data_IF_163169496757
#
_entry.id   IF_163169496757
#
_cell.length_a   1.000
_cell.length_b   1.000
_cell.length_c   1.000
_cell.angle_alpha   90.00
_cell.angle_beta   90.00
_cell.angle_gamma   90.00
#
_symmetry.space_group_name_H-M   'P 1'
#
loop_
_entity.id
_entity.type
_entity.pdbx_description
1 polymer ?
#
# COMPACT_ATOMS: atom_id res chain seq x y z
N UNK A 1 -6.16 -27.59 26.51
CA UNK A 1 -5.34 -26.82 25.26
C UNK A 1 -4.67 -25.71 25.60
N UNK A 2 -3.73 -26.07 24.92
CA UNK A 2 -2.32 -24.70 25.34
C UNK A 2 -2.34 -23.42 24.63
N UNK A 3 -2.25 -22.72 25.80
CA UNK A 3 -2.29 -21.16 25.27
C UNK A 3 -1.77 -20.83 24.17
N UNK A 4 -1.01 -21.46 23.60
CA UNK A 4 0.00 -21.44 22.22
C UNK A 4 -1.12 -21.66 21.10
N UNK A 5 -1.71 -22.99 21.29
CA UNK A 5 -3.00 -23.48 20.09
C UNK A 5 -3.77 -22.34 20.08
N UNK A 6 -4.33 -22.14 21.25
CA UNK A 6 -5.39 -21.02 21.13
C UNK A 6 -5.11 -19.48 20.22
N UNK A 7 -3.69 -19.07 20.72
CA UNK A 7 -3.02 -18.17 20.24
C UNK A 7 -2.65 -18.07 18.41
N UNK A 8 -2.46 -19.60 18.22
CA UNK A 8 -2.19 -19.92 16.98
C UNK A 8 -3.53 -20.43 16.05
N UNK A 9 -4.87 -20.66 16.60
CA UNK A 9 -5.98 -20.66 16.08
C UNK A 9 -6.61 -19.35 15.66
N UNK A 10 -6.58 -18.42 16.66
CA UNK A 10 -6.65 -16.78 16.71
C UNK A 10 -5.72 -16.41 15.54
N UNK A 11 -4.74 -16.45 15.32
CA UNK A 11 -3.66 -15.81 14.56
C UNK A 11 -3.95 -16.78 13.06
N UNK A 12 -4.33 -17.58 12.95
CA UNK A 12 -5.32 -18.43 11.28
C UNK A 12 -6.22 -17.60 10.72
N UNK A 13 -7.03 -17.60 12.22
CA UNK A 13 -8.63 -17.14 11.83
C UNK A 13 -8.67 -16.03 11.29
N UNK A 14 -7.97 -14.59 11.89
CA UNK A 14 -8.04 -13.68 11.80
C UNK A 14 -6.61 -13.50 9.99
N UNK A 15 -5.97 -14.10 9.67
CA UNK A 15 -5.26 -14.09 8.76
C UNK A 15 -6.33 -15.02 7.47
N UNK A 16 -6.71 -16.05 7.44
CA UNK A 16 -7.80 -16.27 6.98
C UNK A 16 -9.09 -15.13 6.52
N UNK A 17 -9.36 -15.07 7.20
CA UNK A 17 -10.33 -14.11 8.05
C UNK A 17 -10.09 -12.90 6.68
N UNK A 18 -9.65 -11.94 7.20
CA UNK A 18 -8.28 -11.37 5.84
C UNK A 18 -8.65 -11.30 5.01
N UNK A 19 -7.38 -12.34 4.60
CA UNK A 19 -7.68 -12.57 2.76
C UNK A 19 -8.97 -12.83 2.61
N UNK A 20 -9.78 -13.64 2.96
CA UNK A 20 -11.19 -13.46 2.30
C UNK A 20 -11.87 -12.29 2.36
N UNK A 21 -11.54 -11.13 3.73
CA UNK A 21 -12.45 -10.27 3.00
C UNK A 21 -11.76 -9.35 1.49
N UNK A 22 -10.30 -9.56 1.55
CA UNK A 22 -9.57 -8.53 0.65
C UNK A 22 -10.05 -9.55 -1.04
N UNK A 23 -10.17 -10.55 -0.81
CA UNK A 23 -10.51 -11.08 -1.95
C UNK A 23 -11.87 -11.04 -2.42
N UNK A 24 -13.07 -11.24 -1.44
CA UNK A 24 -14.19 -10.75 -1.60
C UNK A 24 -14.75 -9.41 -1.81
N UNK A 25 -13.74 -7.97 -1.19
CA UNK A 25 -13.94 -6.85 -1.99
C UNK A 25 -13.48 -6.99 -3.51
N UNK A 26 -12.48 -7.49 -3.68
CA UNK A 26 -12.36 -7.17 -5.73
C UNK A 26 -13.25 -8.67 -6.62
N UNK A 27 -13.54 -9.17 -5.84
CA UNK A 27 -14.32 -9.90 -6.71
C UNK A 27 -15.57 -8.89 -7.11
N UNK A 28 -16.13 -8.44 -5.89
CA UNK A 28 -17.20 -7.35 -5.97
C UNK A 28 -17.32 -6.35 -6.92
N UNK A 29 -16.10 -5.89 -6.22
CA UNK A 29 -15.72 -4.25 -7.04
C UNK A 29 -15.90 -4.92 -9.04
N UNK A 30 -14.93 -6.22 -8.94
CA UNK A 30 -15.14 -6.63 -10.73
C UNK A 30 -16.11 -7.22 -11.47
N UNK A 31 -17.30 -7.57 -10.57
CA UNK A 31 -18.25 -7.80 -11.02
C UNK A 31 -19.17 -6.92 -10.57
N UNK A 32 -19.34 -5.93 -10.34
CA UNK A 32 -19.95 -4.39 -10.38
C UNK A 32 -19.68 -3.67 -11.31
N UNK A 33 -18.55 -3.63 -11.46
CA UNK A 33 -18.04 -2.61 -12.95
C UNK A 33 -16.72 -3.10 -13.05
N UNK A 34 -16.48 -3.70 -14.37
CA UNK A 34 -15.34 -4.40 -15.02
C UNK A 34 -14.18 -3.27 -15.60
N UNK A 35 -15.08 -2.38 -15.48
CA UNK A 35 -13.80 -0.84 -16.41
C UNK A 35 -13.51 0.02 -15.33
N UNK A 36 -13.46 -0.08 -14.20
CA UNK A 36 -13.47 0.41 -12.87
C UNK A 36 -11.91 -0.67 -12.16
N UNK A 37 -10.43 0.64 -11.60
CA UNK A 37 -9.17 -0.60 -12.09
C UNK A 37 -9.44 -0.55 -10.07
N UNK A 38 -10.24 -1.87 -9.74
CA UNK A 38 -10.70 -2.54 -8.56
C UNK A 38 -9.13 -3.16 -8.08
N UNK A 39 -8.55 -3.16 -8.79
CA UNK A 39 -7.46 -3.94 -7.98
C UNK A 39 -6.65 -2.92 -7.21
N UNK A 40 -6.64 -1.83 -7.77
CA UNK A 40 -5.77 -0.21 -6.49
C UNK A 40 -6.69 -0.99 -5.01
N UNK A 41 -7.89 -1.11 -4.44
CA UNK A 41 -8.93 -1.50 -4.17
C UNK A 41 -8.26 -2.76 -3.12
N UNK A 42 -7.63 -3.87 -3.93
CA UNK A 42 -7.48 -5.02 -3.36
C UNK A 42 -5.89 -4.69 -2.95
N UNK A 43 -5.12 -3.86 -3.39
CA UNK A 43 -4.09 -3.50 -2.99
C UNK A 43 -4.17 -2.93 -2.06
N UNK A 44 -4.66 -1.56 -1.71
CA UNK A 44 -4.91 -1.14 -0.54
C UNK A 44 -5.29 -1.85 0.73
N UNK A 45 -6.13 -2.51 0.71
CA UNK A 45 -6.56 -3.51 1.30
C UNK A 45 -5.71 -4.38 2.28
N UNK A 46 -4.85 -4.80 1.14
CA UNK A 46 -3.54 -5.63 1.45
C UNK A 46 -2.18 -4.92 1.89
N UNK A 47 -2.17 -3.71 1.85
CA UNK A 47 -1.22 -3.31 2.45
C UNK A 47 -1.37 -2.35 4.04
N UNK A 48 -3.12 -2.23 4.01
CA UNK A 48 -3.73 -2.15 5.50
C UNK A 48 -3.55 -3.31 6.35
N UNK A 49 -3.61 -4.14 5.62
CA UNK A 49 -3.40 -5.45 6.16
C UNK A 49 -2.33 -5.94 6.72
N UNK A 50 -1.18 -5.85 6.13
CA UNK A 50 0.23 -5.96 6.47
C UNK A 50 0.86 -5.38 7.20
N UNK A 51 0.51 -3.87 7.32
CA UNK A 51 0.40 -2.80 8.68
C UNK A 51 0.44 -3.66 10.06
N UNK A 52 -1.19 -4.22 10.01
CA UNK A 52 -1.80 -4.20 11.12
C UNK A 52 -0.86 -5.47 11.93
N UNK A 53 -0.22 -6.61 10.86
CA UNK A 53 0.61 -7.58 11.49
C UNK A 53 1.87 -7.34 11.84
N UNK A 54 2.21 -6.22 10.91
CA UNK A 54 3.71 -5.75 11.29
C UNK A 54 3.60 -5.14 12.64
N UNK A 55 2.35 -4.38 13.30
CA UNK A 55 2.46 -4.09 14.57
C UNK A 55 2.28 -5.14 15.19
N UNK A 56 1.46 -6.08 15.39
CA UNK A 56 1.10 -6.90 16.13
C UNK A 56 2.47 -7.31 16.53
N UNK A 57 3.63 -7.96 14.90
CA UNK A 57 4.76 -8.45 15.27
C UNK A 57 5.57 -7.55 15.71
N UNK A 58 5.78 -6.88 16.14
CA UNK A 58 6.48 -5.67 16.97
C UNK A 58 6.42 -6.04 18.71
N UNK A 59 5.36 -5.46 18.83
CA UNK A 59 4.29 -6.38 20.04
C UNK A 59 4.34 -7.44 20.67
N UNK A 60 4.27 -8.54 19.99
CA UNK A 60 5.05 -9.95 19.92
C UNK A 60 6.30 -9.84 20.21
N UNK A 61 7.07 -9.62 19.27
CA UNK A 61 8.76 -9.42 19.81
C UNK A 61 9.24 -8.92 21.23
N UNK A 62 8.64 -7.44 21.45
CA UNK A 62 8.70 -6.55 22.60
C UNK A 62 8.02 -7.79 24.05
N UNK A 63 7.20 -8.47 23.70
CA UNK A 63 6.54 -8.99 25.27
C UNK A 63 7.20 -10.59 25.28
N UNK A 64 8.15 -10.83 24.21
CA UNK A 64 8.70 -12.22 24.35
C UNK A 64 9.99 -12.30 24.06
N UNK A 65 10.60 -10.61 24.46
CA UNK A 65 11.88 -10.14 24.20
C UNK A 65 13.18 -11.38 24.96
N UNK A 66 12.35 -11.56 26.11
CA UNK A 66 13.36 -12.32 27.29
C UNK A 66 14.04 -13.86 27.18
N UNK A 67 12.97 -14.17 25.84
CA UNK A 67 13.36 -15.38 25.25
C UNK A 67 14.21 -15.55 23.88
N UNK A 68 14.18 -13.64 23.32
CA UNK A 68 14.80 -13.82 21.84
C UNK A 68 16.63 -13.43 22.18
N UNK A 69 17.38 -14.28 21.71
CA UNK A 69 18.80 -13.91 21.51
C UNK A 69 18.96 -12.19 20.84
N UNK A 70 19.81 -11.68 21.58
CA UNK A 70 20.13 -10.02 21.43
C UNK A 70 20.36 -9.71 20.18
N UNK A 71 21.37 -10.99 19.53
CA UNK A 71 20.93 -10.52 17.63
C UNK A 71 19.94 -10.61 16.84
N UNK A 72 18.56 -11.17 17.55
CA UNK A 72 17.54 -11.43 16.98
C UNK A 72 16.99 -9.87 17.05
N UNK A 73 17.07 -9.36 18.51
CA UNK A 73 16.62 -8.53 18.62
C UNK A 73 17.24 -7.10 18.32
N UNK A 74 18.41 -7.22 17.66
CA UNK A 74 19.02 -6.20 16.78
C UNK A 74 18.34 -6.17 15.31
N UNK A 75 18.34 -7.67 14.75
CA UNK A 75 17.43 -7.63 13.27
C UNK A 75 15.97 -7.29 13.10
N UNK A 76 15.32 -7.03 15.06
CA UNK A 76 13.86 -6.64 14.86
C UNK A 76 14.06 -4.54 14.89
N UNK A 77 15.04 -4.40 16.04
CA UNK A 77 15.38 -3.19 16.00
C UNK A 77 15.36 -2.10 14.22
N UNK A 78 16.40 -2.81 13.77
CA UNK A 78 16.25 -2.41 12.27
C UNK A 78 15.84 -2.93 11.53
N UNK A 79 14.61 -3.58 11.35
CA UNK A 79 13.43 -3.91 10.59
C UNK A 79 12.54 -2.61 10.96
N UNK A 80 12.41 -1.97 11.97
CA UNK A 80 11.39 -0.78 12.79
C UNK A 80 12.01 0.42 12.30
N UNK A 81 13.70 0.69 12.13
CA UNK A 81 13.95 1.47 11.50
C UNK A 81 13.54 1.88 10.27
N UNK A 82 13.97 0.97 9.38
CA UNK A 82 13.73 0.91 8.07
C UNK A 82 12.02 1.37 7.85
N UNK A 83 10.97 0.17 8.84
CA UNK A 83 9.70 0.90 8.48
C UNK A 83 9.46 2.09 8.73
N UNK A 84 9.75 2.83 10.40
CA UNK A 84 9.96 4.23 10.44
C UNK A 84 10.26 5.24 9.77
N UNK A 85 11.59 4.77 8.95
CA UNK A 85 12.11 5.86 7.78
C UNK A 85 11.13 5.29 6.67
N UNK A 86 10.41 5.01 6.30
CA UNK A 86 9.81 4.49 5.15
C UNK A 86 8.34 5.08 5.17
N UNK A 87 7.83 5.33 6.77
CA UNK A 87 6.63 5.67 7.21
C UNK A 87 7.09 7.20 6.98
N UNK A 88 7.62 7.34 7.23
CA UNK A 88 8.04 9.54 7.04
C UNK A 88 8.28 9.98 5.73
N UNK A 89 9.12 9.06 4.64
CA UNK A 89 9.21 9.40 3.56
C UNK A 89 7.97 9.09 2.99
N UNK A 90 7.03 8.24 3.04
CA UNK A 90 5.93 7.99 2.20
C UNK A 90 4.94 8.57 2.27
N UNK A 91 4.58 9.71 3.80
CA UNK A 91 4.01 10.20 4.53
C UNK A 91 4.09 11.58 3.87
N UNK A 92 5.73 11.83 4.17
CA UNK A 92 6.08 13.53 3.60
C UNK A 92 5.50 13.28 1.53
N UNK A 93 6.04 12.75 1.03
CA UNK A 93 5.42 12.53 -0.35
C UNK A 93 4.34 12.18 -0.78
N UNK A 94 3.59 11.75 -0.57
CA UNK A 94 1.96 11.82 -0.04
C UNK A 94 1.36 13.09 -0.22
N UNK A 95 1.81 13.97 1.18
CA UNK A 95 1.69 14.95 1.38
C UNK A 95 1.95 16.12 0.41
N UNK A 96 3.16 16.23 -0.40
CA UNK A 96 3.99 17.23 -1.10
C UNK A 96 2.91 17.22 -2.69
N UNK A 97 2.67 15.76 -2.91
CA UNK A 97 2.09 14.99 -3.96
C UNK A 97 0.26 15.61 -4.13
N UNK A 98 -0.11 15.71 -2.75
CA UNK A 98 -1.70 15.96 -2.75
C UNK A 98 -1.51 17.89 -2.50
N UNK A 99 -0.61 17.91 -1.71
CA UNK A 99 -0.70 19.59 -1.91
C UNK A 99 -0.85 20.34 -2.80
N UNK A 100 0.19 19.98 -4.14
CA UNK A 100 0.30 20.39 -5.26
C UNK A 100 -0.81 20.29 -6.01
N UNK A 101 -1.45 19.38 -6.23
CA UNK A 101 -3.22 18.80 -6.36
C UNK A 101 -3.82 19.86 -5.99
N UNK A 102 -4.25 19.70 -4.50
CA UNK A 102 -5.13 20.87 -4.01
C UNK A 102 -4.79 22.04 -4.62
N UNK A 103 -3.44 22.52 -4.67
CA UNK A 103 -2.92 23.98 -5.24
C UNK A 103 -3.74 24.39 -7.23
N UNK A 104 -3.32 23.09 -7.70
CA UNK A 104 -2.83 23.18 -9.01
C UNK A 104 -4.48 22.76 -9.75
N UNK A 105 -5.51 22.12 -9.43
CA UNK A 105 -6.44 21.28 -9.74
C UNK A 105 -7.75 21.67 -9.08
N UNK A 106 -8.47 22.58 -9.77
CA UNK A 106 -10.05 23.03 -9.14
C UNK A 106 -10.96 21.73 -9.31
N UNK A 107 -10.87 21.03 -9.77
CA UNK A 107 -11.77 19.78 -9.92
C UNK A 107 -11.14 19.33 -8.69
N UNK A 108 -10.26 18.59 -8.51
CA UNK A 108 -9.90 17.99 -7.18
C UNK A 108 -10.36 18.71 -6.03
N UNK A 109 -9.99 20.35 -5.76
CA UNK A 109 -10.43 21.02 -4.81
C UNK A 109 -11.80 20.81 -4.10
N UNK A 110 -12.71 21.03 -5.43
CA UNK A 110 -14.61 20.56 -4.94
C UNK A 110 -14.67 19.24 -4.82
N UNK A 111 -14.02 18.26 -5.43
CA UNK A 111 -14.26 16.76 -4.97
C UNK A 111 -13.50 16.81 -3.54
N UNK A 112 -12.39 17.56 -3.12
CA UNK A 112 -11.80 17.40 -2.02
C UNK A 112 -12.62 17.79 -0.80
N UNK A 113 -13.15 19.35 -1.32
CA UNK A 113 -13.95 19.45 0.37
C UNK A 113 -15.64 18.87 0.36
N UNK A 114 -16.19 18.05 -0.35
CA UNK A 114 -17.12 17.60 -0.71
C UNK A 114 -16.89 15.75 0.60
N UNK A 115 -15.45 15.23 0.60
CA UNK A 115 -14.75 13.81 0.72
C UNK A 115 -13.78 14.16 1.47
N UNK A 116 -13.32 15.32 1.69
CA UNK A 116 -11.98 15.57 3.27
C UNK A 116 -11.81 14.63 4.36
N UNK A 117 -12.32 14.27 4.34
CA UNK A 117 -12.46 12.74 5.67
C UNK A 117 -11.92 11.66 5.06
N UNK A 118 -12.64 11.21 3.89
CA UNK A 118 -12.07 10.26 3.27
C UNK A 118 -10.85 10.69 2.59
N UNK A 119 -10.61 11.75 2.10
CA UNK A 119 -8.99 11.92 1.62
C UNK A 119 -7.75 11.60 3.14
N UNK A 120 -8.61 12.50 3.89
CA UNK A 120 -7.33 12.32 4.95
C UNK A 120 -6.95 10.66 5.70
N UNK A 121 -8.09 9.97 5.67
CA UNK A 121 -8.26 8.42 5.64
C UNK A 121 -7.12 7.75 4.37
N UNK A 122 -7.36 7.88 3.24
CA UNK A 122 -6.40 7.85 2.11
C UNK A 122 -4.99 8.28 2.67
N UNK A 123 -4.36 9.21 3.11
CA UNK A 123 -3.29 9.94 3.46
C UNK A 123 -2.87 8.83 4.65
N UNK A 124 -3.52 8.69 5.85
CA UNK A 124 -3.23 7.84 6.49
C UNK A 124 -2.88 6.59 6.28
N UNK A 125 -3.52 6.30 5.46
CA UNK A 125 -3.10 4.59 4.53
C UNK A 125 -1.67 4.46 3.73
N UNK A 126 -1.47 5.75 3.02
CA UNK A 126 -0.19 6.25 2.25
C UNK A 126 1.21 5.70 3.03
N UNK A 127 1.44 5.62 4.25
CA UNK A 127 2.82 5.39 4.61
C UNK A 127 3.02 3.86 4.00
N UNK A 128 2.63 2.56 3.55
CA UNK A 128 2.68 1.44 3.30
C UNK A 128 2.60 1.49 2.06
N UNK A 129 2.47 2.19 1.14
CA UNK A 129 2.37 2.19 -0.21
C UNK A 129 1.65 3.77 -0.89
N UNK A 130 3.01 4.90 -1.86
CA UNK A 130 2.06 5.49 -1.99
C UNK A 130 1.16 5.52 -3.65
N UNK A 131 1.34 3.92 -4.08
CA UNK A 131 0.01 3.32 -4.72
C UNK A 131 -1.46 3.60 -3.94
N UNK A 132 -1.52 3.34 -2.42
CA UNK A 132 -2.77 3.64 -2.22
C UNK A 132 -3.45 5.30 -2.24
N UNK A 133 -2.88 6.10 -3.06
CA UNK A 133 -3.34 7.28 -3.13
C UNK A 133 -4.24 7.33 -4.38
N UNK A 134 -4.11 6.38 -5.13
CA UNK A 134 -4.96 5.89 -6.25
C UNK A 134 -6.60 5.49 -6.26
N UNK A 135 -6.69 4.88 -4.94
CA UNK A 135 -8.14 4.87 -4.84
C UNK A 135 -8.68 5.52 -4.76
N UNK A 136 -8.17 7.36 -4.50
CA UNK A 136 -8.78 8.19 -5.01
C UNK A 136 -9.77 8.65 -6.26
N UNK A 137 -8.94 7.96 -7.10
CA UNK A 137 -9.71 7.81 -8.36
C UNK A 137 -9.86 6.43 -9.06
N UNK A 138 -9.71 4.83 -7.99
CA UNK A 138 -10.03 3.80 -8.62
C UNK A 138 -11.21 3.57 -9.00
N UNK A 139 -12.47 4.34 -9.32
CA UNK A 139 -13.98 4.36 -9.38
C UNK A 139 -14.43 2.89 -8.96
N UNK A 140 -14.31 2.79 -7.71
CA UNK A 140 -14.72 1.73 -7.21
C UNK A 140 -16.11 1.99 -6.91
N UNK A 141 -17.38 1.10 -7.53
CA UNK A 141 -18.13 0.80 -7.42
C UNK A 141 -19.30 1.92 -8.00
N UNK A 142 -18.70 2.46 -8.86
CA UNK A 142 -19.38 3.84 -9.28
C UNK A 142 -19.85 5.09 -8.07
N UNK A 143 -18.91 4.70 -6.81
CA UNK A 143 -19.23 6.17 -5.60
C UNK A 143 -17.79 7.02 -6.26
N UNK A 144 -18.97 8.07 -5.63
CA UNK A 144 -18.00 9.51 -6.17
C UNK A 144 -17.46 9.74 -5.07
N UNK A 145 -16.91 9.35 -4.43
CA UNK A 145 -16.04 9.40 -3.10
C UNK A 145 -14.75 8.02 -3.31
N UNK A 146 -14.56 7.37 -4.83
CA UNK A 146 -13.46 7.04 -5.70
C UNK A 146 -13.47 7.87 -6.81
N UNK A 147 -14.00 8.43 -7.44
CA UNK A 147 -14.04 9.42 -8.50
C UNK A 147 -13.20 11.16 -8.31
N UNK A 148 -12.44 11.06 -7.49
CA UNK A 148 -11.42 12.24 -7.78
C UNK A 148 -10.73 12.28 -8.97
N UNK A 149 -10.90 13.76 -9.62
CA UNK A 149 -10.62 14.36 -10.79
C UNK A 149 -9.16 14.50 -10.56
N UNK A 150 -8.44 13.55 -10.37
CA UNK A 150 -6.65 13.77 -10.39
C UNK A 150 -6.11 14.03 -11.64
N UNK A 151 -5.11 15.08 -11.75
CA UNK A 151 -4.55 15.38 -12.77
C UNK A 151 -3.10 14.19 -13.20
N UNK A 152 -2.79 14.56 -14.41
CA UNK A 152 -1.77 13.30 -15.30
C UNK A 152 0.05 13.80 -14.71
N UNK A 153 -0.09 14.98 -13.95
CA UNK A 153 1.26 15.12 -13.30
C UNK A 153 0.83 14.36 -12.20
N UNK A 154 -0.48 14.33 -11.11
CA UNK A 154 -0.76 13.73 -10.03
C UNK A 154 -0.15 12.40 -10.12
N UNK A 155 -0.77 11.63 -11.31
CA UNK A 155 -0.33 10.41 -11.96
C UNK A 155 0.86 10.13 -11.79
N UNK A 156 1.92 10.73 -12.51
CA UNK A 156 3.47 10.45 -12.93
C UNK A 156 3.60 10.98 -11.68
N UNK A 157 3.73 11.48 -10.73
CA UNK A 157 4.34 11.90 -9.79
C UNK A 157 4.05 10.57 -8.31
N UNK A 158 2.72 10.35 -8.82
CA UNK A 158 2.46 8.94 -7.83
C UNK A 158 3.00 7.89 -8.33
N UNK A 159 3.51 7.31 -9.50
CA UNK A 159 4.31 6.21 -9.73
C UNK A 159 5.42 6.40 -10.25
N UNK A 160 6.15 7.59 -9.97
CA UNK A 160 7.55 7.93 -9.71
C UNK A 160 7.95 7.58 -8.21
N UNK A 161 7.37 8.53 -7.34
CA UNK A 161 7.51 8.34 -5.92
C UNK A 161 7.43 6.88 -5.10
N UNK A 162 6.52 6.07 -6.17
CA UNK A 162 6.09 4.45 -5.78
C UNK A 162 7.39 4.30 -6.13
N UNK A 163 7.96 4.12 -7.20
CA UNK A 163 9.34 3.29 -7.54
C UNK A 163 10.44 3.66 -6.78
N UNK A 164 10.50 5.13 -6.20
CA UNK A 164 11.26 5.40 -4.90
C UNK A 164 10.97 4.65 -3.71
N UNK A 165 9.99 4.94 -3.57
CA UNK A 165 9.49 3.98 -2.47
C UNK A 165 9.73 2.71 -2.19
N UNK A 166 9.81 2.06 -3.30
CA UNK A 166 9.71 -0.05 -3.19
C UNK A 166 11.75 0.07 -2.66
N UNK A 167 12.08 0.90 -3.70
CA UNK A 167 13.79 0.81 -3.34
C UNK A 167 14.08 0.96 -2.10
N UNK A 168 13.55 2.43 -1.38
CA UNK A 168 14.62 2.64 -0.31
C UNK A 168 13.47 1.95 0.86
N UNK A 169 12.33 1.44 0.63
CA UNK A 169 11.35 1.14 1.84
C UNK A 169 10.89 -0.22 1.69
N UNK A 170 9.94 -0.81 1.04
CA UNK A 170 9.50 -2.25 0.70
C UNK A 170 10.74 -2.87 0.21
N UNK A 171 11.72 -2.81 -0.78
CA UNK A 171 12.74 -3.53 -0.52
C UNK A 171 13.30 -3.92 0.61
N UNK A 172 14.23 -3.43 1.43
CA UNK A 172 15.06 -3.25 2.18
C UNK A 172 14.12 -4.03 3.84
N UNK A 173 12.45 -3.55 3.40
CA UNK A 173 11.69 -4.19 4.95
C UNK A 173 11.61 -5.55 4.16
N UNK A 174 11.54 -6.00 3.26
CA UNK A 174 10.66 -7.26 2.61
C UNK A 174 12.69 -7.96 2.75
N UNK A 175 13.84 -7.58 2.62
CA UNK A 175 15.05 -8.58 2.62
C UNK A 175 15.00 -8.81 4.23
N UNK A 176 15.14 -7.33 5.09
CA UNK A 176 15.33 -7.66 7.00
C UNK A 176 14.08 -8.32 7.38
N UNK A 177 12.99 -8.92 6.92
CA UNK A 177 11.66 -9.20 6.99
C UNK A 177 11.82 -10.69 6.75
N UNK A 178 12.46 -11.28 5.53
CA UNK A 178 12.61 -12.77 5.00
C UNK A 178 13.61 -13.16 5.73
N UNK A 179 14.81 -12.23 6.09
CA UNK A 179 16.26 -12.62 6.93
C UNK A 179 15.85 -13.02 8.17
N UNK A 180 15.04 -12.28 8.84
CA UNK A 180 14.31 -12.72 10.18
C UNK A 180 13.65 -14.00 10.54
N UNK A 181 12.91 -14.03 9.43
CA UNK A 181 12.14 -15.24 9.21
C UNK A 181 12.95 -16.33 9.26
N UNK A 182 14.06 -16.59 8.38
CA UNK A 182 15.08 -17.41 7.67
C UNK A 182 16.05 -17.81 8.62
N UNK A 183 16.46 -16.95 9.19
CA UNK A 183 17.83 -16.81 9.91
C UNK A 183 17.51 -17.31 11.44
N UNK A 184 16.48 -16.27 11.44
CA UNK A 184 16.30 -16.95 13.52
C UNK A 184 15.48 -17.97 13.09
N UNK A 185 14.89 -18.84 12.72
CA UNK A 185 14.44 -19.98 12.52
C UNK A 185 14.61 -21.48 13.94
N UNK A 186 16.06 -21.09 13.67
CA UNK A 186 16.21 -22.13 14.68
C UNK A 186 16.58 -21.40 16.14
N UNK A 187 16.47 -20.48 16.37
CA UNK A 187 15.85 -19.86 17.58
C UNK A 187 14.55 -19.28 17.98
N UNK A 188 13.49 -20.42 17.04
CA UNK A 188 11.79 -20.01 17.09
C UNK A 188 11.07 -19.56 16.45
N UNK A 189 11.28 -18.62 16.06
CA UNK A 189 10.97 -17.47 14.99
C UNK A 189 9.85 -17.77 14.15
N UNK A 190 10.75 -18.93 13.61
CA UNK A 190 9.66 -19.37 11.93
C UNK A 190 8.83 -20.45 12.52
N UNK A 191 8.45 -20.86 14.03
CA UNK A 191 7.23 -21.84 14.34
C UNK A 191 6.40 -20.99 15.07
N UNK A 192 6.04 -19.54 15.49
CA UNK A 192 5.78 -18.63 15.24
C UNK A 192 4.40 -17.99 14.01
N UNK A 193 2.83 -18.01 14.61
CA UNK A 193 2.11 -17.75 13.23
C UNK A 193 2.37 -16.43 13.00
N UNK A 194 2.54 -15.09 14.01
CA UNK A 194 2.68 -13.91 13.72
C UNK A 194 3.55 -13.46 13.21
N UNK A 195 5.20 -13.96 12.95
CA UNK A 195 6.00 -13.68 12.60
C UNK A 195 6.03 -14.12 11.08
N UNK A 196 5.25 -15.21 11.01
CA UNK A 196 5.16 -15.62 9.71
C UNK A 196 4.44 -14.97 8.45
N UNK A 197 3.18 -14.96 9.05
CA UNK A 197 1.83 -14.17 8.14
C UNK A 197 2.32 -13.08 8.15
N UNK A 198 3.20 -12.17 9.18
CA UNK A 198 3.85 -10.75 8.67
C UNK A 198 4.54 -10.87 7.40
N UNK A 199 5.56 -11.98 7.43
CA UNK A 199 6.34 -11.95 6.65
C UNK A 199 6.09 -12.04 5.43
N UNK A 200 4.58 -13.10 5.34
CA UNK A 200 4.10 -13.80 3.86
C UNK A 200 3.06 -12.29 3.27
N UNK A 201 3.17 -11.48 4.55
CA UNK A 201 1.93 -10.63 3.88
C UNK A 201 2.97 -9.30 3.44
N UNK A 202 3.89 -9.15 3.93
CA UNK A 202 5.04 -8.32 3.45
C UNK A 202 5.45 -8.51 2.27
N UNK A 203 6.13 -10.03 1.85
CA UNK A 203 6.04 -10.66 0.47
C UNK A 203 4.82 -10.30 -0.82
N UNK A 204 3.88 -10.39 0.13
CA UNK A 204 2.56 -10.23 -0.59
C UNK A 204 2.40 -8.98 -1.26
N UNK A 205 2.60 -7.86 -0.13
CA UNK A 205 2.60 -6.44 -0.28
C UNK A 205 3.93 -5.98 -1.69
N UNK A 206 4.78 -6.73 -1.32
CA UNK A 206 6.17 -6.33 -2.16
C UNK A 206 5.98 -6.57 -4.16
N UNK A 207 5.09 -7.94 -3.75
CA UNK A 207 4.81 -8.51 -5.14
C UNK A 207 4.10 -7.25 -5.76
N UNK A 208 2.93 -7.56 -5.46
CA UNK A 208 1.17 -6.53 -5.65
C UNK A 208 1.93 -5.39 -6.09
N UNK A 209 2.87 -4.65 -5.58
CA UNK A 209 3.20 -3.60 -5.67
C UNK A 209 4.04 -3.79 -6.48
N UNK A 210 5.46 -4.93 -6.79
CA UNK A 210 5.79 -5.00 -7.97
C UNK A 210 5.51 -4.89 -9.39
N UNK A 211 4.24 -5.79 -9.80
CA UNK A 211 3.18 -5.87 -10.51
C UNK A 211 2.45 -4.74 -10.83
N UNK A 212 2.15 -4.21 -9.98
CA UNK A 212 1.65 -2.98 -10.10
C UNK A 212 2.50 -1.67 -10.78
N UNK A 213 3.13 -1.38 -10.44
CA UNK A 213 4.14 -0.84 -10.85
C UNK A 213 4.38 -1.12 -12.60
N UNK A 214 4.86 -2.24 -12.72
CA UNK A 214 4.99 -3.07 -14.22
C UNK A 214 3.35 -3.04 -15.18
N UNK A 215 2.61 -2.89 -14.23
CA UNK A 215 1.38 -2.77 -14.98
C UNK A 215 1.17 -0.98 -15.77
N UNK A 216 1.49 -0.49 -14.32
CA UNK A 216 1.40 0.99 -14.60
C UNK A 216 2.40 1.88 -15.97
N UNK A 217 3.70 1.02 -15.81
CA UNK A 217 4.48 1.83 -16.66
C UNK A 217 4.50 0.59 -18.18
N UNK A 218 3.59 0.10 -18.16
CA UNK A 218 3.88 -0.96 -19.50
C UNK A 218 2.91 -0.71 -20.55
N UNK A 219 1.42 -0.74 -19.44
CA UNK A 219 0.32 -0.42 -20.01
C UNK A 219 -0.36 1.13 -20.66
N UNK A 220 -0.43 1.78 -19.11
CA UNK A 220 -0.56 3.19 -18.66
C UNK A 220 0.15 3.95 -19.85
N UNK A 221 1.37 3.90 -19.87
CA UNK A 221 2.61 4.58 -21.02
C UNK A 221 1.32 4.58 -22.76
N UNK A 222 1.60 3.64 -22.59
CA UNK A 222 0.78 3.13 -24.10
C UNK A 222 -0.96 3.98 -24.12
N UNK A 223 -1.83 3.96 -23.12
CA UNK A 223 -2.71 5.13 -23.74
C UNK A 223 -2.24 6.46 -23.61
N UNK A 224 -2.03 6.83 -24.76
CA UNK A 224 -1.53 7.88 -24.95
C UNK A 224 -2.75 9.00 -25.08
N UNK A 225 -2.40 10.43 -24.87
CA UNK A 225 -3.42 10.96 -24.89
C UNK A 225 -4.56 11.10 -25.96
N UNK A 226 -6.30 10.19 -26.05
CA UNK A 226 -6.88 10.51 -26.96
C UNK A 226 -6.78 11.52 -28.37
N UNK A 227 -6.78 10.92 -29.39
CA UNK A 227 -6.35 12.28 -30.54
C UNK A 227 -7.08 13.33 -30.45
N UNK A 228 -8.11 13.40 -28.78
CA UNK A 228 -9.02 14.31 -29.36
C UNK A 228 -8.37 15.24 -28.13
N UNK A 229 -7.56 15.11 -27.36
CA UNK A 229 -6.77 15.87 -26.28
C UNK A 229 -5.92 16.54 -27.04
N UNK A 230 -5.05 15.94 -28.02
CA UNK A 230 -3.71 16.53 -28.52
C UNK A 230 -4.37 17.27 -29.53
N UNK A 231 -5.79 17.03 -30.18
CA UNK A 231 -6.03 18.12 -31.04
C UNK A 231 -6.52 19.74 -30.36
N UNK A 232 -7.27 19.50 -29.06
CA UNK A 232 -7.64 20.99 -28.22
C UNK A 232 -6.36 21.43 -28.04
N UNK A 233 -5.36 20.33 -27.33
CA UNK A 233 -4.17 21.34 -26.95
C UNK A 233 -3.37 21.86 -28.57
N UNK A 234 -3.04 21.27 -29.72
CA UNK A 234 -2.94 22.09 -30.83
C UNK A 234 -3.70 23.32 -31.18
N UNK A 235 -4.93 23.17 -30.86
CA UNK A 235 -5.65 24.27 -31.25
C UNK A 235 -5.12 25.91 -30.29
N UNK A 236 -5.20 25.51 -29.12
CA UNK A 236 -4.99 26.55 -27.74
C UNK A 236 -3.79 26.95 -28.03
N UNK A 237 -2.60 26.26 -28.49
CA UNK A 237 -1.41 27.07 -28.62
C UNK A 237 -1.36 27.46 -30.06
N UNK A 238 -2.21 27.34 -31.13
CA UNK A 238 -2.36 27.87 -32.33
C UNK A 238 -3.07 29.55 -31.93
N UNK A 239 -4.21 29.27 -31.34
CA UNK A 239 -4.53 30.76 -30.45
C UNK A 239 -3.84 31.74 -29.39
N UNK A 240 -3.08 31.20 -29.58
CA UNK A 240 -1.86 31.91 -28.49
C UNK A 240 -1.08 32.58 -28.50
#
# INVERSE_FOLDING_TARGET
>A
MDNYMIGLIITLFFAIGGFVLIFSTYIFGVRKNKNSNNFIMFNTLLITYDWIFYILFNIWIATHSDTVDDFALFSVYSLLSVAISMILFNLLLAVIILRREFKNNEQFRAWYQKHKVFCMFVVFCSPGGLNVLHVLNCKFNDMDIFDAKLSSTFEKKVIHASVISLLIGDLPRSCFSTFTNVVFQPYGFAYYAIPSISCLLTLSVFASGLFYRIYESTIRDYEKPTVQELIISKNQILEA
#
